data_IF_386067667385
#
_entry.id   IF_386067667385
#
_cell.length_a   1.000
_cell.length_b   1.000
_cell.length_c   1.000
_cell.angle_alpha   90.00
_cell.angle_beta   90.00
_cell.angle_gamma   90.00
#
_symmetry.space_group_name_H-M   'P 1'
#
loop_
_entity.id
_entity.type
_entity.pdbx_description
1 polymer ?
#
# COMPACT_ATOMS: atom_id res chain seq x y z
N UNK A 1 8.32 -9.14 8.78
CA UNK A 1 9.03 -8.16 7.90
C UNK A 1 10.16 -7.52 7.92
N UNK A 2 11.04 -7.38 7.03
CA UNK A 2 12.10 -6.41 6.86
C UNK A 2 11.92 -4.73 7.43
N UNK A 3 12.71 -4.37 8.39
CA UNK A 3 12.34 -2.79 9.26
C UNK A 3 12.79 -2.22 7.99
N UNK A 4 12.07 -0.87 8.12
CA UNK A 4 12.92 0.33 7.00
C UNK A 4 13.90 0.90 7.37
N UNK A 5 14.95 1.02 6.65
CA UNK A 5 16.16 1.97 6.67
C UNK A 5 16.39 2.81 6.10
N UNK A 6 16.74 4.11 7.09
CA UNK A 6 16.72 5.66 6.46
C UNK A 6 17.98 6.09 6.66
N UNK A 7 18.86 6.40 5.74
CA UNK A 7 19.80 7.02 6.06
C UNK A 7 19.69 8.54 6.59
N UNK A 8 20.69 8.88 7.10
CA UNK A 8 20.17 10.57 8.02
C UNK A 8 21.60 11.18 7.47
N UNK A 9 21.00 12.72 6.73
CA UNK A 9 22.19 13.43 6.50
C UNK A 9 21.32 14.89 7.06
N UNK A 10 22.73 15.29 8.00
CA UNK A 10 22.83 16.21 9.07
C UNK A 10 23.61 17.50 8.35
N UNK A 11 22.34 18.80 8.01
CA UNK A 11 23.17 20.12 7.45
C UNK A 11 23.59 20.65 8.49
N UNK A 12 24.84 22.03 8.11
CA UNK A 12 25.25 21.88 8.51
C UNK A 12 25.74 23.46 7.90
N UNK A 13 25.47 24.93 8.61
CA UNK A 13 25.97 26.20 7.93
C UNK A 13 27.20 26.95 8.84
N UNK A 14 28.53 26.70 8.40
CA UNK A 14 29.92 27.21 9.56
C UNK A 14 29.73 28.42 10.31
N UNK A 15 28.66 29.59 10.20
CA UNK A 15 28.58 30.52 10.61
C UNK A 15 27.09 30.24 11.92
N UNK A 16 26.50 29.17 11.62
CA UNK A 16 25.30 28.98 12.73
C UNK A 16 26.31 28.33 13.82
N UNK A 17 24.99 27.87 14.87
CA UNK A 17 25.37 27.02 15.92
C UNK A 17 25.54 25.65 15.84
N UNK A 18 27.03 25.27 15.68
CA UNK A 18 27.22 23.98 15.34
C UNK A 18 26.63 23.13 16.44
N UNK A 19 26.63 23.23 17.93
CA UNK A 19 26.71 22.62 18.60
C UNK A 19 25.47 21.82 19.02
N UNK A 20 24.67 22.41 18.46
CA UNK A 20 23.22 21.71 18.27
C UNK A 20 23.29 20.46 17.17
N UNK A 21 24.22 20.47 16.37
CA UNK A 21 24.25 19.18 15.42
C UNK A 21 24.44 17.75 16.04
N UNK A 22 25.44 17.47 17.22
CA UNK A 22 25.15 16.09 17.96
C UNK A 22 24.28 15.91 19.05
N UNK A 23 23.38 16.56 19.31
CA UNK A 23 21.98 16.39 20.07
C UNK A 23 21.06 16.17 18.98
N UNK A 24 20.79 16.89 17.69
CA UNK A 24 19.93 16.70 16.50
C UNK A 24 20.06 14.96 15.89
N UNK A 25 21.60 14.52 15.89
CA UNK A 25 21.92 13.79 15.57
C UNK A 25 21.55 12.35 16.14
N UNK A 26 21.30 12.50 17.67
CA UNK A 26 20.97 11.56 18.88
C UNK A 26 19.73 11.83 18.72
N UNK A 27 18.68 12.56 18.76
CA UNK A 27 17.02 12.77 18.68
C UNK A 27 16.71 12.11 17.64
N UNK A 28 17.55 12.23 16.39
CA UNK A 28 16.48 12.06 15.10
C UNK A 28 17.08 10.40 14.97
N UNK A 29 18.25 9.97 15.50
CA UNK A 29 18.34 8.34 15.27
C UNK A 29 16.92 7.91 16.78
N UNK A 30 16.65 8.26 18.17
CA UNK A 30 15.94 7.84 18.08
C UNK A 30 14.96 8.16 17.79
N UNK A 31 14.12 9.21 17.10
CA UNK A 31 12.87 9.23 16.64
C UNK A 31 12.64 7.79 15.28
N UNK A 32 13.81 7.34 14.64
CA UNK A 32 13.87 6.93 13.86
C UNK A 32 13.40 5.08 14.39
N UNK A 33 14.42 5.29 15.72
CA UNK A 33 13.88 3.54 15.99
C UNK A 33 12.38 3.77 17.03
N UNK A 34 11.75 4.41 17.20
CA UNK A 34 10.37 5.00 17.87
C UNK A 34 9.41 4.57 16.61
N UNK A 35 9.55 4.54 15.12
CA UNK A 35 8.74 4.01 14.43
C UNK A 35 9.35 2.75 13.75
N UNK A 36 10.18 2.05 14.63
CA UNK A 36 10.83 0.70 14.29
C UNK A 36 11.74 0.61 13.12
N UNK A 37 11.88 1.44 12.48
CA UNK A 37 12.79 1.68 11.94
C UNK A 37 14.28 1.56 12.39
N UNK A 38 15.27 1.38 10.84
CA UNK A 38 16.51 1.46 11.79
C UNK A 38 17.51 2.96 11.08
N UNK A 39 18.54 3.54 11.66
CA UNK A 39 18.80 4.56 11.24
C UNK A 39 20.38 4.21 10.60
N UNK A 40 20.82 4.72 9.67
CA UNK A 40 21.77 4.71 8.79
C UNK A 40 22.68 5.93 8.95
N UNK A 41 24.21 6.01 9.29
CA UNK A 41 24.61 7.63 9.35
C UNK A 41 25.88 7.45 9.34
N UNK A 42 26.23 8.15 8.96
CA UNK A 42 27.53 8.64 8.60
C UNK A 42 28.32 8.43 9.66
N UNK A 43 29.86 7.75 9.72
CA UNK A 43 30.99 8.04 10.83
C UNK A 43 30.94 9.83 11.31
N UNK A 44 30.27 9.97 12.54
CA UNK A 44 30.68 11.51 12.90
C UNK A 44 32.15 12.29 13.04
N UNK A 45 33.36 11.23 13.10
CA UNK A 45 34.76 11.81 12.51
C UNK A 45 35.04 11.42 11.32
N UNK A 46 34.36 11.54 10.27
CA UNK A 46 34.15 11.99 9.17
C UNK A 46 34.33 13.29 8.24
N UNK A 47 33.69 13.87 8.65
CA UNK A 47 33.62 15.64 8.98
C UNK A 47 32.98 16.03 10.78
N UNK A 48 32.87 17.01 10.75
CA UNK A 48 32.13 18.21 11.65
C UNK A 48 30.35 17.58 12.53
N UNK A 49 31.27 16.40 13.60
CA UNK A 49 29.61 15.47 14.38
C UNK A 49 29.31 14.85 12.76
N UNK A 50 29.68 14.42 11.76
CA UNK A 50 28.95 13.85 10.65
C UNK A 50 28.68 14.28 9.86
N UNK A 51 27.85 15.99 9.92
CA UNK A 51 27.29 17.21 9.33
C UNK A 51 27.93 17.01 7.93
N UNK A 52 27.28 17.54 7.38
CA UNK A 52 27.87 18.40 5.72
C UNK A 52 27.30 19.63 5.72
N UNK A 53 28.79 20.69 5.16
CA UNK A 53 29.03 21.95 5.43
C UNK A 53 29.58 22.48 4.09
N UNK A 54 30.17 21.55 3.34
CA UNK A 54 30.82 21.87 1.94
C UNK A 54 30.55 20.96 0.77
N UNK A 55 30.89 21.63 0.01
CA UNK A 55 31.05 20.40 -1.46
C UNK A 55 31.64 19.09 -0.85
N UNK A 56 32.75 19.84 -0.62
CA UNK A 56 33.77 18.41 -0.31
C UNK A 56 33.31 17.22 0.56
N UNK A 57 32.70 17.71 1.90
CA UNK A 57 31.57 16.89 2.35
C UNK A 57 30.20 16.31 2.27
N UNK A 58 29.60 17.18 1.44
CA UNK A 58 28.98 16.68 0.56
C UNK A 58 29.44 15.33 -0.26
N UNK A 59 30.69 15.00 -1.18
CA UNK A 59 30.92 14.06 -1.77
C UNK A 59 31.33 13.02 -0.97
N UNK A 60 31.97 13.41 0.22
CA UNK A 60 31.84 12.19 1.38
C UNK A 60 30.92 11.75 1.85
N UNK A 61 30.29 12.28 1.79
CA UNK A 61 28.37 11.86 1.90
C UNK A 61 27.79 11.19 1.20
N UNK A 62 28.20 11.32 -0.23
CA UNK A 62 27.42 10.74 -1.16
C UNK A 62 28.24 9.36 -1.75
N UNK A 63 29.88 9.38 -1.12
CA UNK A 63 30.04 8.26 -1.43
C UNK A 63 29.94 7.14 0.00
N UNK A 64 29.16 7.66 0.94
CA UNK A 64 29.00 6.94 2.06
C UNK A 64 27.21 6.06 1.79
N UNK A 65 26.73 6.95 0.92
CA UNK A 65 25.58 6.89 0.40
C UNK A 65 25.66 5.01 -0.45
N UNK A 66 26.67 5.52 -1.49
CA UNK A 66 27.03 4.59 -2.89
C UNK A 66 27.41 3.50 -1.82
N UNK A 67 28.65 3.57 -1.13
CA UNK A 67 28.98 1.82 -0.61
C UNK A 67 27.89 1.41 0.43
N UNK A 68 26.52 1.90 0.50
CA UNK A 68 25.41 1.30 1.28
C UNK A 68 24.38 1.71 0.15
N UNK A 69 24.44 1.54 -0.80
CA UNK A 69 23.24 0.97 -1.84
C UNK A 69 22.71 0.03 -1.87
N UNK A 70 21.57 -0.08 -2.32
CA UNK A 70 20.36 -1.43 -1.65
C UNK A 70 20.15 -1.65 0.20
N UNK A 71 21.17 -0.88 0.76
CA UNK A 71 20.85 -0.94 2.43
C UNK A 71 19.84 -0.08 2.98
N UNK A 72 19.15 0.99 1.90
CA UNK A 72 18.36 2.00 2.66
C UNK A 72 17.23 2.25 1.87
N UNK A 73 15.86 2.31 2.19
CA UNK A 73 14.69 2.78 1.79
C UNK A 73 14.43 4.18 1.72
N UNK A 74 15.09 5.24 2.30
CA UNK A 74 14.94 6.73 2.22
C UNK A 74 15.84 7.25 2.56
N UNK A 75 15.89 8.45 2.50
CA UNK A 75 16.79 9.47 3.03
C UNK A 75 16.03 10.81 3.50
N UNK A 76 16.55 10.72 4.66
CA UNK A 76 16.09 11.86 5.70
C UNK A 76 17.26 12.88 5.94
N UNK A 77 17.03 14.16 5.42
CA UNK A 77 17.68 15.33 5.10
C UNK A 77 16.66 16.28 6.90
N UNK A 78 17.98 16.21 7.54
CA UNK A 78 17.87 17.01 8.20
C UNK A 78 18.44 18.16 8.71
N UNK A 79 18.05 19.17 8.82
CA UNK A 79 18.02 20.86 9.48
C UNK A 79 18.40 21.71 10.81
N UNK A 80 19.10 20.45 11.40
CA UNK A 80 19.50 21.48 12.99
C UNK A 80 19.49 23.02 13.19
N UNK A 81 20.00 23.08 11.80
CA UNK A 81 20.08 25.00 11.72
C UNK A 81 20.59 25.25 9.90
N UNK A 82 20.60 26.14 9.32
CA UNK A 82 19.90 26.73 7.91
C UNK A 82 20.90 25.92 7.10
N UNK A 83 21.60 25.25 7.45
CA UNK A 83 21.99 24.11 6.01
C UNK A 83 22.91 24.58 5.10
N UNK A 84 23.81 24.18 4.41
CA UNK A 84 24.64 24.29 3.38
C UNK A 84 24.00 23.80 2.30
N UNK A 85 24.00 24.85 1.19
CA UNK A 85 22.96 24.32 -0.45
C UNK A 85 23.96 23.84 -1.39
N UNK A 86 25.40 24.25 -1.41
CA UNK A 86 26.24 23.57 -2.10
C UNK A 86 26.21 21.99 -1.87
N UNK A 87 27.16 21.78 -0.18
CA UNK A 87 26.81 20.80 0.47
C UNK A 87 26.06 19.51 -0.08
N UNK A 88 24.47 20.36 -0.05
CA UNK A 88 23.79 19.26 -0.19
C UNK A 88 23.72 19.01 -1.37
N UNK A 89 23.80 19.71 -2.34
CA UNK A 89 23.85 19.08 -3.80
C UNK A 89 24.84 18.32 -4.22
N UNK A 90 26.08 18.31 -3.93
CA UNK A 90 26.68 17.05 -3.98
C UNK A 90 26.36 15.81 -3.14
N UNK A 91 26.00 15.98 -2.47
CA UNK A 91 25.83 14.75 -1.58
C UNK A 91 24.48 13.96 -2.27
N UNK A 92 23.56 14.35 -2.32
CA UNK A 92 22.09 13.84 -3.06
C UNK A 92 22.08 13.44 -4.56
N UNK A 93 22.92 14.12 -5.39
CA UNK A 93 23.15 13.92 -6.84
C UNK A 93 22.32 12.48 -7.34
N UNK A 94 22.92 11.52 -6.55
CA UNK A 94 22.65 10.36 -7.82
C UNK A 94 21.46 9.62 -6.42
N UNK A 95 20.97 9.92 -5.42
CA UNK A 95 20.10 9.60 -4.68
C UNK A 95 18.58 9.13 -5.54
N UNK A 96 17.76 7.73 -5.27
CA UNK A 96 17.29 7.47 -6.18
C UNK A 96 15.68 6.95 -5.41
N UNK A 97 16.16 7.14 -4.13
CA UNK A 97 15.08 6.39 -2.96
C UNK A 97 13.63 7.70 -2.84
N UNK A 98 12.91 7.63 -2.22
CA UNK A 98 12.23 9.19 -1.41
C UNK A 98 13.13 9.73 -0.56
N UNK A 99 13.08 10.75 -0.44
CA UNK A 99 13.61 11.87 0.63
C UNK A 99 12.33 12.58 1.37
N UNK A 100 12.73 12.87 2.79
CA UNK A 100 12.08 13.48 3.94
C UNK A 100 12.65 14.85 4.30
N UNK A 101 12.17 15.91 3.99
CA UNK A 101 12.74 16.93 4.64
C UNK A 101 12.27 17.42 6.20
N UNK A 102 13.21 17.18 6.87
CA UNK A 102 13.16 17.48 8.23
C UNK A 102 13.92 19.07 8.97
N UNK A 103 12.95 19.97 9.91
CA UNK A 103 13.80 21.56 10.21
C UNK A 103 13.69 21.35 11.56
N UNK A 104 14.37 21.68 12.10
CA UNK A 104 13.91 22.06 13.60
C UNK A 104 13.46 23.75 13.80
N UNK A 105 12.40 23.54 14.74
CA UNK A 105 12.02 24.88 15.08
C UNK A 105 13.01 25.85 15.92
N UNK A 106 13.18 26.96 15.57
CA UNK A 106 13.13 28.02 16.92
C UNK A 106 13.26 28.09 18.14
N UNK A 107 13.39 27.94 19.08
CA UNK A 107 13.11 28.35 20.40
C UNK A 107 12.73 29.91 20.37
N UNK A 108 11.22 30.21 20.75
CA UNK A 108 10.96 31.65 20.62
C UNK A 108 12.06 32.49 21.95
N UNK A 109 12.65 32.36 23.05
CA UNK A 109 13.32 32.76 23.84
C UNK A 109 14.93 32.51 23.44
N UNK A 110 15.44 31.88 22.46
CA UNK A 110 16.86 31.42 22.29
C UNK A 110 16.73 32.04 20.66
N UNK A 111 16.47 33.48 20.30
CA UNK A 111 16.21 34.03 19.48
C UNK A 111 17.70 34.86 18.78
N UNK A 112 18.35 34.77 19.86
CA UNK A 112 19.90 35.51 19.77
C UNK A 112 21.23 35.07 18.58
N UNK A 113 21.82 35.77 18.25
CA UNK A 113 22.72 35.17 17.10
C UNK A 113 23.54 34.35 17.28
N UNK A 114 23.76 33.48 18.88
CA UNK A 114 24.62 32.42 19.32
C UNK A 114 23.83 31.12 19.14
N UNK A 115 22.54 31.34 19.40
CA UNK A 115 21.37 30.29 19.86
C UNK A 115 20.55 30.03 18.57
N UNK A 116 19.94 30.98 17.82
CA UNK A 116 19.08 30.56 16.97
C UNK A 116 19.27 29.56 15.50
N UNK A 117 18.44 28.91 15.48
CA UNK A 117 19.00 28.08 14.14
C UNK A 117 18.94 28.24 13.01
N UNK A 118 17.47 29.25 12.72
CA UNK A 118 17.13 29.45 11.17
C UNK A 118 16.95 28.49 10.28
N UNK A 119 16.90 27.11 10.85
CA UNK A 119 15.95 26.29 9.54
C UNK A 119 14.73 26.28 9.31
N UNK A 120 13.81 26.98 9.30
CA UNK A 120 12.70 27.29 8.89
C UNK A 120 13.09 28.02 7.17
N UNK A 121 14.34 29.00 7.56
CA UNK A 121 14.75 29.75 6.01
C UNK A 121 15.42 28.77 5.72
N UNK A 122 16.13 27.86 5.91
CA UNK A 122 17.56 27.12 5.43
C UNK A 122 15.89 26.36 4.52
N UNK A 123 15.42 25.34 5.42
CA UNK A 123 14.24 24.83 4.53
C UNK A 123 13.70 25.34 3.14
N UNK A 124 13.24 26.19 3.41
CA UNK A 124 12.49 26.76 2.40
C UNK A 124 13.54 27.21 0.98
N UNK A 125 15.13 27.53 1.57
CA UNK A 125 16.05 27.66 1.12
C UNK A 125 15.96 25.99 -0.53
N UNK A 126 16.98 25.00 0.57
CA UNK A 126 16.83 23.62 0.52
C UNK A 126 15.21 23.42 -0.85
N UNK A 127 14.24 23.61 -0.32
CA UNK A 127 13.10 22.99 -1.07
C UNK A 127 13.47 23.61 -2.57
N UNK A 128 13.95 25.12 -2.70
CA UNK A 128 14.01 25.87 -4.21
C UNK A 128 15.23 25.05 -4.62
N UNK A 129 16.20 24.77 -4.37
CA UNK A 129 17.13 23.90 -4.38
C UNK A 129 16.90 22.71 -4.61
N UNK A 130 16.24 21.99 -4.40
CA UNK A 130 15.92 20.61 -4.65
C UNK A 130 15.00 20.11 -6.21
N UNK A 131 14.12 21.68 -6.25
CA UNK A 131 13.08 21.56 -7.28
C UNK A 131 14.17 22.36 -8.53
N UNK A 132 14.66 23.24 -8.18
CA UNK A 132 16.00 23.02 -9.00
C UNK A 132 16.78 22.19 -10.08
N UNK A 133 16.82 20.74 -8.72
CA UNK A 133 17.81 20.02 -9.36
C UNK A 133 16.86 18.85 -9.61
N UNK A 134 15.58 19.37 -9.46
CA UNK A 134 14.55 18.15 -10.37
C UNK A 134 14.34 17.36 -9.47
N UNK A 135 14.83 17.23 -8.30
CA UNK A 135 14.81 16.12 -7.07
C UNK A 135 13.24 15.88 -6.23
N UNK A 136 12.65 14.71 -6.11
CA UNK A 136 11.58 14.62 -5.92
C UNK A 136 11.94 14.59 -3.99
N UNK A 137 10.93 15.28 -3.21
CA UNK A 137 10.98 14.93 -1.59
C UNK A 137 9.72 14.93 -0.99
N UNK A 138 9.52 14.84 -0.29
CA UNK A 138 7.92 14.70 1.01
C UNK A 138 8.39 15.89 2.12
N UNK A 139 7.65 17.18 2.65
CA UNK A 139 7.62 17.56 3.55
C UNK A 139 7.12 17.17 4.73
N UNK A 140 7.59 17.32 6.20
CA UNK A 140 6.82 17.43 7.54
C UNK A 140 5.29 18.07 7.15
N UNK A 141 4.81 17.40 7.68
CA UNK A 141 3.28 18.46 8.02
C UNK A 141 3.54 19.54 8.50
N UNK A 142 3.97 20.15 10.02
CA UNK A 142 4.33 21.39 9.80
C UNK A 142 5.94 21.54 9.49
N UNK A 143 5.80 22.64 8.90
CA UNK A 143 7.05 23.13 8.46
C UNK A 143 7.94 23.05 8.78
N UNK A 144 8.42 23.51 10.47
CA UNK A 144 9.51 22.90 11.08
C UNK A 144 9.24 21.82 11.94
N UNK A 145 9.36 20.93 12.77
CA UNK A 145 8.84 19.81 13.70
C UNK A 145 9.96 19.55 14.48
N UNK A 146 10.34 19.35 16.07
CA UNK A 146 10.99 18.68 16.92
C UNK A 146 10.95 16.95 17.03
N UNK A 147 12.11 16.75 16.33
CA UNK A 147 11.71 15.04 16.27
C UNK A 147 11.62 14.41 17.42
N UNK A 148 11.27 15.17 18.65
CA UNK A 148 10.84 14.28 20.08
C UNK A 148 9.39 14.37 19.97
N UNK A 149 8.72 15.11 18.94
CA UNK A 149 6.88 15.38 18.76
C UNK A 149 6.22 13.97 18.16
N UNK A 150 5.11 14.19 18.44
CA UNK A 150 4.14 13.08 18.19
C UNK A 150 4.17 13.43 16.82
N UNK A 151 4.04 14.69 16.68
CA UNK A 151 3.51 14.87 15.03
C UNK A 151 4.34 14.49 13.90
N UNK A 152 6.31 14.52 14.65
CA UNK A 152 6.95 14.01 13.97
C UNK A 152 7.04 12.06 13.52
N UNK A 153 6.92 11.78 14.81
CA UNK A 153 6.57 10.19 14.62
C UNK A 153 5.24 10.10 13.43
N UNK A 154 4.26 10.71 13.41
CA UNK A 154 3.21 10.22 12.34
C UNK A 154 3.86 10.49 11.32
N UNK A 155 4.97 11.80 10.96
CA UNK A 155 5.43 11.91 9.73
C UNK A 155 6.23 11.26 9.27
N UNK A 156 7.29 9.98 10.49
CA UNK A 156 8.07 9.11 9.76
C UNK A 156 6.96 7.92 9.60
N UNK A 157 6.22 7.33 10.17
CA UNK A 157 5.33 6.54 9.87
C UNK A 157 4.43 6.64 9.02
N UNK A 158 4.37 7.94 7.91
CA UNK A 158 4.03 8.31 6.39
C UNK A 158 4.78 8.14 5.48
N UNK A 159 6.22 8.48 6.21
CA UNK A 159 7.45 8.48 5.19
C UNK A 159 7.62 7.00 5.05
N UNK A 160 7.50 6.20 5.90
CA UNK A 160 7.74 4.81 5.98
C UNK A 160 6.94 3.72 4.88
N UNK A 161 5.80 4.66 4.96
CA UNK A 161 4.57 3.81 4.08
C UNK A 161 5.19 3.93 2.53
N UNK A 162 5.45 5.51 2.30
CA UNK A 162 5.91 6.14 1.31
C UNK A 162 6.70 5.06 0.72
N UNK A 163 7.53 5.05 1.46
CA UNK A 163 9.20 4.25 0.76
C UNK A 163 8.94 2.98 0.33
N UNK A 164 7.89 2.05 1.67
CA UNK A 164 7.84 0.95 1.04
C UNK A 164 6.90 0.62 -0.46
N UNK A 165 5.71 1.34 -0.43
CA UNK A 165 5.31 1.91 -1.74
C UNK A 165 6.10 2.15 -2.74
N UNK A 166 6.84 2.55 -2.60
CA UNK A 166 8.00 3.31 -3.71
C UNK A 166 8.50 2.25 -3.89
N UNK A 167 9.34 1.50 -3.18
CA UNK A 167 10.32 -0.06 -3.49
C UNK A 167 9.20 -0.65 -4.26
N UNK A 168 8.40 -1.30 -3.52
CA UNK A 168 7.79 -2.85 -3.86
C UNK A 168 6.67 -2.04 -5.30
N UNK A 169 6.48 -1.17 -5.60
CA UNK A 169 5.66 -1.21 -7.01
C UNK A 169 6.18 -0.97 -8.08
N UNK A 170 7.56 -0.07 -7.94
CA UNK A 170 8.78 -0.11 -9.00
C UNK A 170 9.23 -1.34 -9.81
N UNK A 171 9.28 -2.41 -9.23
CA UNK A 171 9.64 -3.06 -9.88
C UNK A 171 8.67 -4.51 -9.67
N UNK A 172 7.48 -4.28 -9.76
CA UNK A 172 6.08 -5.01 -9.45
C UNK A 172 5.83 -6.33 -10.40
N UNK A 173 5.48 -7.22 -10.39
CA UNK A 173 4.78 -8.50 -11.11
C UNK A 173 3.50 -9.16 -10.62
N UNK A 174 2.80 -8.80 -11.79
CA UNK A 174 1.29 -8.84 -11.62
C UNK A 174 0.96 -10.54 -12.05
N UNK A 175 0.51 -11.56 -11.37
CA UNK A 175 0.19 -12.82 -12.17
C UNK A 175 -1.48 -12.83 -12.36
N UNK A 176 -2.04 -12.84 -13.90
CA UNK A 176 -2.99 -12.69 -13.95
C UNK A 176 -3.31 -14.49 -14.17
N UNK A 177 -4.60 -14.98 -13.57
CA UNK A 177 -4.67 -16.57 -13.56
C UNK A 177 -6.10 -15.95 -14.32
N UNK A 178 -6.10 -16.96 -15.66
CA UNK A 178 -7.18 -16.96 -16.80
C UNK A 178 -7.76 -15.53 -17.62
N UNK A 179 -8.21 -15.93 -18.63
CA UNK A 179 -8.38 -14.20 -19.07
C UNK A 179 -9.41 -13.88 -18.33
N UNK A 180 -9.77 -12.60 -19.50
CA UNK A 180 -10.57 -11.61 -18.29
C UNK A 180 -12.29 -12.41 -19.21
N UNK A 181 -13.23 -12.33 -17.61
CA UNK A 181 -14.50 -12.38 -17.86
C UNK A 181 -15.16 -11.99 -19.02
N UNK A 182 -15.56 -12.43 -19.65
CA UNK A 182 -16.69 -11.90 -20.97
C UNK A 182 -16.98 -10.58 -21.18
N UNK A 183 -18.01 -10.41 -20.29
CA UNK A 183 -19.18 -9.58 -19.70
C UNK A 183 -19.00 -8.39 -18.92
N UNK A 184 -17.27 -8.64 -18.13
CA UNK A 184 -16.24 -7.34 -18.03
C UNK A 184 -15.96 -6.47 -19.03
N UNK A 185 -16.16 -5.99 -19.75
CA UNK A 185 -15.62 -4.74 -20.47
C UNK A 185 -14.92 -3.68 -19.64
N UNK A 186 -15.17 -3.75 -18.45
CA UNK A 186 -14.84 -2.41 -17.23
C UNK A 186 -13.68 -2.40 -17.05
N UNK A 187 -13.18 -3.91 -16.75
CA UNK A 187 -11.82 -4.35 -16.32
C UNK A 187 -11.03 -4.33 -17.29
N UNK A 188 -11.03 -4.25 -18.46
CA UNK A 188 -9.87 -4.19 -19.36
C UNK A 188 -9.03 -2.96 -19.09
N UNK A 189 -7.63 -3.65 -19.35
CA UNK A 189 -6.20 -2.20 -19.19
C UNK A 189 -5.46 -2.44 -20.27
N UNK A 190 -4.86 -1.35 -20.33
CA UNK A 190 -3.38 -1.01 -20.81
C UNK A 190 -2.53 -1.91 -20.29
N UNK A 191 -2.43 -2.69 -20.82
CA UNK A 191 -0.43 -3.45 -20.53
C UNK A 191 0.70 -2.86 -20.21
N UNK A 192 0.71 -1.66 -21.56
CA UNK A 192 1.76 -1.32 -21.82
C UNK A 192 2.31 0.02 -20.98
N UNK A 193 0.93 0.54 -20.58
CA UNK A 193 0.89 1.81 -19.25
C UNK A 193 1.27 1.13 -18.06
N UNK A 194 1.23 -0.22 -17.72
CA UNK A 194 1.59 -0.65 -16.59
C UNK A 194 2.85 -0.80 -16.40
N UNK A 195 3.40 -1.69 -17.55
CA UNK A 195 4.99 -1.41 -17.77
C UNK A 195 5.62 -0.31 -17.86
N UNK A 196 5.19 0.47 -18.60
CA UNK A 196 5.86 2.23 -18.35
C UNK A 196 5.90 2.40 -16.99
N UNK A 197 5.17 1.99 -16.07
CA UNK A 197 5.50 1.94 -14.78
C UNK A 197 5.96 1.02 -13.94
N UNK A 198 6.56 0.12 -14.07
CA UNK A 198 7.26 -1.11 -13.61
C UNK A 198 6.53 -1.53 -13.54
N UNK A 199 5.44 -2.26 -13.74
CA UNK A 199 4.24 -3.08 -13.47
C UNK A 199 4.11 -4.28 -13.88
N UNK A 200 4.94 -5.28 -14.15
CA UNK A 200 5.05 -6.36 -15.03
C UNK A 200 4.00 -7.19 -15.21
N UNK A 201 3.17 -7.44 -15.80
CA UNK A 201 1.74 -8.49 -16.19
C UNK A 201 2.52 -10.10 -16.73
N UNK A 202 2.02 -10.93 -15.75
CA UNK A 202 2.35 -12.40 -16.38
C UNK A 202 0.89 -12.92 -16.58
N UNK A 203 0.56 -13.57 -17.83
CA UNK A 203 -0.95 -14.04 -17.79
C UNK A 203 -0.32 -15.59 -17.95
N UNK A 204 -1.10 -16.11 -16.89
CA UNK A 204 -1.13 -17.50 -17.15
C UNK A 204 -2.50 -18.39 -17.16
N UNK A 205 -2.67 -19.28 -18.47
CA UNK A 205 -3.97 -20.02 -18.63
C UNK A 205 -4.63 -20.69 -17.56
N UNK A 206 -5.66 -20.86 -17.30
CA UNK A 206 -6.23 -21.58 -16.02
C UNK A 206 -5.92 -22.87 -16.35
N UNK A 207 -5.82 -23.53 -17.29
CA UNK A 207 -4.89 -24.57 -17.34
C UNK A 207 -3.87 -24.97 -16.62
N UNK A 208 -3.30 -23.92 -16.59
CA UNK A 208 -1.61 -24.15 -15.98
C UNK A 208 -1.63 -24.25 -14.07
N UNK A 209 -3.20 -23.84 -13.73
CA UNK A 209 -4.03 -23.39 -12.71
C UNK A 209 -4.23 -25.08 -12.21
N UNK A 210 -5.23 -25.29 -13.04
CA UNK A 210 -5.67 -26.29 -12.97
C UNK A 210 -4.86 -28.24 -12.72
N UNK A 211 -3.75 -27.61 -13.44
CA UNK A 211 -2.94 -28.72 -13.94
C UNK A 211 -2.03 -29.00 -12.32
N UNK A 212 -1.85 -27.71 -11.87
CA UNK A 212 -1.13 -27.93 -10.60
C UNK A 212 -1.77 -28.30 -9.57
N UNK A 213 -3.31 -28.12 -9.38
CA UNK A 213 -4.17 -28.68 -8.18
C UNK A 213 -4.46 -30.00 -8.93
N UNK A 214 -4.52 -30.57 -9.91
CA UNK A 214 -4.18 -31.83 -10.19
C UNK A 214 -3.22 -32.91 -9.88
N UNK A 215 -2.05 -32.10 -9.71
CA UNK A 215 -0.77 -32.38 -9.24
C UNK A 215 -0.46 -32.66 -7.69
N UNK A 216 -1.70 -31.70 -6.80
CA UNK A 216 -1.54 -31.99 -5.37
C UNK A 216 -2.24 -33.04 -4.95
N UNK A 217 -2.06 -33.99 -4.27
CA UNK A 217 -2.23 -35.50 -3.44
C UNK A 217 -3.48 -34.56 -2.57
N UNK A 218 -4.62 -35.22 -2.36
CA UNK A 218 -5.50 -35.19 -0.89
C UNK A 218 -4.96 -35.33 0.32
N UNK A 219 -3.74 -36.18 0.40
CA UNK A 219 -2.88 -36.08 1.60
C UNK A 219 -1.81 -35.56 1.62
N UNK A 220 -1.73 -34.52 0.71
CA UNK A 220 -0.65 -33.22 0.53
C UNK A 220 -0.49 -32.51 2.24
N UNK A 221 0.88 -32.71 2.66
CA UNK A 221 0.57 -31.82 4.09
C UNK A 221 0.20 -30.73 4.14
N UNK A 222 0.71 -29.86 3.32
CA UNK A 222 0.26 -28.19 3.10
C UNK A 222 -1.26 -28.49 3.15
N UNK A 223 -2.18 -29.29 2.81
CA UNK A 223 -3.71 -29.28 2.72
C UNK A 223 -4.30 -29.01 4.46
N UNK A 224 -3.26 -29.24 5.52
CA UNK A 224 -3.20 -29.13 6.72
C UNK A 224 -3.47 -27.76 7.14
N UNK A 225 -2.14 -27.52 6.62
CA UNK A 225 -1.76 -26.10 6.68
C UNK A 225 -2.52 -24.74 6.58
N UNK A 226 -2.73 -24.81 5.17
CA UNK A 226 -3.90 -24.19 4.54
C UNK A 226 -5.73 -24.69 5.02
N UNK A 227 -5.86 -25.44 5.50
CA UNK A 227 -7.07 -25.53 6.41
C UNK A 227 -6.89 -24.88 7.76
N UNK A 228 -5.92 -25.06 8.19
CA UNK A 228 -5.79 -24.68 9.67
C UNK A 228 -6.47 -22.48 9.29
N UNK A 229 -5.52 -21.86 8.46
CA UNK A 229 -5.68 -20.52 8.01
C UNK A 229 -7.11 -20.54 7.50
N UNK A 230 -7.82 -21.03 6.85
CA UNK A 230 -8.68 -21.17 6.67
C UNK A 230 -9.73 -20.71 7.31
N UNK A 231 -9.56 -21.94 8.27
CA UNK A 231 -10.45 -21.69 9.63
C UNK A 231 -10.18 -20.98 10.76
N UNK A 232 -8.88 -20.16 10.29
CA UNK A 232 -8.73 -19.02 11.05
C UNK A 232 -9.50 -17.78 10.64
N UNK A 233 -10.17 -17.44 9.45
CA UNK A 233 -10.64 -16.61 9.01
C UNK A 233 -12.23 -16.82 8.50
N UNK A 234 -12.87 -18.25 8.79
CA UNK A 234 -13.85 -18.33 8.10
C UNK A 234 -14.45 -19.81 8.87
N UNK A 235 -15.63 -19.62 9.16
CA UNK A 235 -16.14 -20.92 9.47
C UNK A 235 -17.13 -22.00 8.40
N UNK A 236 -16.13 -23.16 8.87
CA UNK A 236 -16.20 -23.91 7.67
C UNK A 236 -17.37 -25.27 8.49
N UNK A 237 -17.75 -25.16 9.36
CA UNK A 237 -18.28 -26.11 9.70
C UNK A 237 -19.55 -27.42 9.11
N UNK A 238 -20.12 -26.26 8.18
CA UNK A 238 -21.24 -26.87 7.16
C UNK A 238 -20.47 -27.08 5.65
N UNK A 239 -19.30 -27.42 5.73
CA UNK A 239 -19.02 -27.14 4.32
C UNK A 239 -18.24 -28.35 3.99
N UNK A 240 -18.81 -29.01 2.61
CA UNK A 240 -18.18 -30.08 2.66
C UNK A 240 -16.83 -30.81 2.43
N UNK A 241 -16.59 -32.08 2.64
CA UNK A 241 -15.06 -32.01 2.85
C UNK A 241 -13.83 -31.72 1.40
N UNK A 242 -15.02 -32.50 0.27
CA UNK A 242 -14.19 -31.78 -0.73
C UNK A 242 -13.80 -30.39 -1.02
N UNK A 243 -14.80 -29.32 -1.22
CA UNK A 243 -14.54 -28.27 -0.89
C UNK A 243 -13.45 -27.48 -0.16
N UNK A 244 -13.53 -28.57 0.97
CA UNK A 244 -12.65 -27.77 2.05
C UNK A 244 -10.91 -28.10 0.81
N UNK A 245 -10.82 -29.35 0.51
CA UNK A 245 -9.95 -29.52 0.14
C UNK A 245 -9.50 -28.79 -1.45
N UNK A 246 -10.50 -28.88 -2.06
CA UNK A 246 -10.18 -28.21 -3.23
C UNK A 246 -10.05 -26.55 -3.42
N UNK A 247 -10.46 -25.72 -1.69
CA UNK A 247 -10.03 -24.75 -1.09
C UNK A 247 -8.82 -24.56 -1.83
N UNK A 248 -8.02 -25.90 -0.17
CA UNK A 248 -6.61 -25.54 0.21
C UNK A 248 -5.63 -25.88 -1.00
N UNK A 249 -6.00 -26.98 -1.87
CA UNK A 249 -5.25 -27.39 -3.20
C UNK A 249 -4.97 -25.80 -3.75
N UNK A 250 -6.21 -25.14 -4.64
CA UNK A 250 -6.34 -24.12 -5.48
C UNK A 250 -5.11 -22.98 -4.50
N UNK A 251 -5.29 -22.96 -2.96
CA UNK A 251 -4.43 -21.54 -2.34
C UNK A 251 -2.54 -22.36 -2.59
N UNK A 252 -2.78 -23.66 -2.21
CA UNK A 252 -1.37 -24.20 -2.65
C UNK A 252 -1.27 -23.99 -3.91
N UNK A 253 -1.85 -23.98 -5.26
CA UNK A 253 -1.27 -23.97 -6.68
C UNK A 253 -0.76 -22.25 -6.84
N UNK A 254 -1.56 -21.53 -6.55
CA UNK A 254 -1.62 -20.07 -5.90
C UNK A 254 0.57 -19.83 -5.22
N UNK A 255 0.61 -20.60 -4.58
CA UNK A 255 1.54 -20.35 -3.76
C UNK A 255 2.94 -20.50 -4.32
N UNK A 256 2.99 -22.10 -5.07
CA UNK A 256 3.39 -22.16 -5.91
C UNK A 256 3.70 -21.02 -7.46
N UNK A 257 2.83 -20.89 -7.90
CA UNK A 257 3.17 -19.87 -9.00
C UNK A 257 3.50 -18.80 -8.37
N UNK A 258 3.34 -18.45 -7.44
CA UNK A 258 4.14 -17.29 -6.85
C UNK A 258 5.35 -17.26 -6.59
N UNK A 259 5.72 -18.23 -6.18
CA UNK A 259 7.12 -18.48 -6.44
C UNK A 259 8.16 -18.86 -7.36
N UNK A 260 7.12 -19.23 -8.09
CA UNK A 260 8.29 -19.56 -9.68
C UNK A 260 7.95 -18.24 -10.74
N UNK A 261 7.36 -17.40 -10.34
CA UNK A 261 7.56 -16.04 -11.61
C UNK A 261 7.73 -15.63 -10.67
N UNK A 262 7.74 -15.30 -9.30
CA UNK A 262 8.07 -13.86 -8.22
C UNK A 262 6.78 -13.17 -8.12
N UNK A 263 5.92 -13.57 -8.31
CA UNK A 263 4.58 -12.51 -8.17
C UNK A 263 4.20 -11.81 -7.23
N UNK A 264 4.32 -10.59 -6.96
CA UNK A 264 4.15 -9.62 -6.07
C UNK A 264 2.51 -9.30 -5.36
N UNK A 265 1.70 -9.44 -6.32
CA UNK A 265 0.47 -9.80 -6.87
C UNK A 265 -0.58 -10.38 -7.93
N UNK A 266 -2.08 -10.75 -7.49
CA UNK A 266 -2.54 -11.68 -8.51
C UNK A 266 -4.03 -10.62 -8.73
N UNK A 267 -4.17 -11.48 -9.66
CA UNK A 267 -5.99 -10.93 -10.48
C UNK A 267 -6.18 -12.15 -10.83
N UNK A 268 -7.64 -12.73 -10.53
CA UNK A 268 -7.66 -13.87 -10.63
C UNK A 268 -9.55 -14.02 -11.56
N UNK A 269 -9.93 -14.92 -12.71
CA UNK A 269 -11.00 -15.27 -13.21
C UNK A 269 -11.35 -16.41 -12.45
N UNK A 270 -12.57 -15.55 -11.48
CA UNK A 270 -13.01 -16.24 -10.25
C UNK A 270 -14.45 -16.91 -10.57
N UNK A 271 -14.93 -16.44 -12.16
CA UNK A 271 -16.03 -17.50 -12.85
C UNK A 271 -15.81 -17.33 -14.03
N UNK A 272 -16.15 -18.91 -14.39
CA UNK A 272 -17.42 -19.57 -13.71
C UNK A 272 -16.29 -21.32 -13.89
N UNK A 273 -15.00 -21.10 -14.37
CA UNK A 273 -14.51 -22.55 -14.91
C UNK A 273 -13.96 -23.42 -13.21
N UNK A 274 -13.75 -22.74 -12.23
CA UNK A 274 -13.74 -22.87 -11.19
C UNK A 274 -14.94 -23.66 -10.64
N UNK A 275 -16.05 -22.86 -10.52
CA UNK A 275 -17.50 -24.02 -10.16
C UNK A 275 -17.94 -24.54 -10.91
N UNK A 276 -17.30 -24.87 -12.49
CA UNK A 276 -17.76 -26.21 -13.03
C UNK A 276 -16.54 -27.58 -13.03
N UNK A 277 -15.19 -27.21 -12.79
CA UNK A 277 -14.23 -28.44 -12.47
C UNK A 277 -14.01 -28.49 -10.76
N UNK A 278 -13.99 -27.81 -9.77
CA UNK A 278 -13.83 -27.58 -8.61
C UNK A 278 -14.85 -27.59 -7.86
N UNK A 279 -15.89 -27.17 -8.03
CA UNK A 279 -17.12 -26.44 -7.02
C UNK A 279 -16.63 -25.95 -5.97
N UNK A 280 -15.85 -24.72 -6.15
CA UNK A 280 -15.70 -24.00 -5.44
C UNK A 280 -15.63 -22.55 -5.90
N UNK A 281 -15.42 -21.35 -4.81
CA UNK A 281 -15.28 -20.32 -5.54
C UNK A 281 -14.30 -19.63 -4.82
N UNK A 282 -13.35 -18.83 -5.02
CA UNK A 282 -12.08 -18.49 -4.83
C UNK A 282 -11.74 -17.55 -3.09
N UNK A 283 -12.78 -17.00 -3.21
CA UNK A 283 -12.90 -15.67 -2.06
C UNK A 283 -12.44 -15.70 -0.77
N UNK A 284 -12.66 -17.08 -0.03
CA UNK A 284 -12.36 -17.40 1.19
C UNK A 284 -10.48 -17.37 0.87
N UNK A 285 -9.94 -17.99 0.22
CA UNK A 285 -8.62 -18.22 -0.33
C UNK A 285 -8.03 -16.42 -0.48
N UNK A 286 -8.38 -16.25 -1.38
CA UNK A 286 -7.95 -14.60 -1.72
C UNK A 286 -7.88 -14.16 -0.49
N UNK A 287 -9.24 -14.23 0.54
CA UNK A 287 -8.78 -13.18 1.66
C UNK A 287 -7.88 -13.99 2.91
N UNK A 288 -7.40 -14.93 2.81
CA UNK A 288 -6.16 -15.61 3.63
C UNK A 288 -4.95 -15.10 2.40
N UNK A 289 -4.89 -15.16 1.34
CA UNK A 289 -3.51 -14.57 0.58
C UNK A 289 -3.66 -13.08 0.79
N UNK A 290 -4.83 -12.13 1.00
CA UNK A 290 -4.90 -10.60 1.66
C UNK A 290 -4.67 -10.39 2.68
N UNK A 291 -4.73 -11.58 4.08
CA UNK A 291 -4.34 -11.31 5.39
C UNK A 291 -2.55 -11.36 5.16
N UNK A 292 -2.28 -12.00 4.46
CA UNK A 292 -0.48 -12.68 4.68
C UNK A 292 -0.12 -11.87 3.56
N UNK A 293 -0.47 -10.26 3.13
CA UNK A 293 -0.06 -9.45 2.42
C UNK A 293 0.18 -9.60 1.42
N UNK A 294 -0.54 -10.79 0.20
CA UNK A 294 -0.12 -10.79 -1.13
C UNK A 294 -1.91 -11.15 -1.79
N UNK A 295 -1.62 -9.82 -1.63
CA UNK A 295 -2.82 -9.66 -2.98
C UNK A 295 -3.66 -9.96 -4.23
N UNK A 296 -4.52 -10.90 -3.81
CA UNK A 296 -5.27 -10.69 -5.39
C UNK A 296 -6.64 -10.42 -5.26
N UNK A 297 -7.22 -9.57 -6.52
CA UNK A 297 -8.09 -8.89 -6.50
C UNK A 297 -8.76 -10.02 -7.84
N UNK A 298 -10.14 -9.59 -7.25
CA UNK A 298 -10.99 -10.20 -8.04
C UNK A 298 -11.38 -10.35 -9.82
N UNK A 299 -11.78 -11.22 -10.08
CA UNK A 299 -12.49 -10.98 -11.68
C UNK A 299 -11.58 -10.13 -12.84
N UNK A 300 -10.01 -10.65 -12.54
CA UNK A 300 -8.91 -10.11 -13.41
C UNK A 300 -9.26 -8.82 -13.66
N UNK A 301 -9.33 -8.29 -12.09
CA UNK A 301 -8.92 -6.55 -12.18
C UNK A 301 -7.63 -6.21 -12.16
N UNK A 302 -6.86 -6.37 -12.96
CA UNK A 302 -5.67 -5.97 -13.36
C UNK A 302 -4.98 -4.70 -12.63
N UNK A 303 -5.50 -3.40 -13.04
CA UNK A 303 -5.64 -2.32 -13.08
C UNK A 303 -5.53 -2.31 -11.15
N UNK A 304 -6.56 -2.92 -10.35
CA UNK A 304 -6.57 -2.54 -9.08
C UNK A 304 -5.51 -3.61 -7.82
N UNK A 305 -5.13 -4.57 -8.88
CA UNK A 305 -3.66 -5.22 -8.12
C UNK A 305 -2.91 -4.43 -7.59
N UNK A 306 -1.90 -3.07 -8.41
CA UNK A 306 -1.17 -1.92 -7.74
C UNK A 306 -1.70 -1.26 -6.82
N UNK A 307 -3.39 -1.25 -7.04
CA UNK A 307 -3.66 -0.34 -5.10
C UNK A 307 -3.66 -1.18 -4.30
N UNK A 308 -3.91 -2.63 -4.48
CA UNK A 308 -3.97 -3.29 -3.69
C UNK A 308 -2.82 -3.40 -2.70
N UNK A 309 -1.62 -3.56 -3.40
CA UNK A 309 -0.42 -3.71 -3.10
C UNK A 309 -0.05 -2.54 -3.08
N UNK A 310 -0.11 -1.17 -3.23
CA UNK A 310 0.34 0.00 -2.44
C UNK A 310 -0.19 0.07 -0.85
N UNK A 311 -1.91 -0.41 -0.88
CA UNK A 311 -2.51 -0.15 0.21
C UNK A 311 -1.82 -1.40 1.19
N UNK A 312 -1.89 -2.77 0.76
CA UNK A 312 -1.18 -3.37 2.02
C UNK A 312 0.21 -2.91 2.29
N UNK A 313 1.18 -2.27 0.94
CA UNK A 313 2.54 -1.84 2.00
C UNK A 313 2.40 -0.60 2.82
N UNK A 314 1.61 0.28 2.49
CA UNK A 314 0.99 1.78 3.38
C UNK A 314 0.59 0.88 4.80
N UNK A 315 -0.35 0.35 4.77
CA UNK A 315 -0.97 -0.38 6.34
C UNK A 315 -0.58 -1.05 6.99
N UNK A 316 0.30 -1.81 6.69
CA UNK A 316 0.78 -3.59 6.89
C UNK A 316 -0.55 -4.29 7.18
N UNK A 317 -1.17 -4.08 7.12
CA UNK A 317 -2.85 -4.47 7.92
C UNK A 317 -3.65 -5.80 6.52
N UNK A 318 -4.40 -6.04 6.20
CA UNK A 318 -5.28 -6.76 5.02
C UNK A 318 -5.81 -5.63 4.33
N UNK A 319 -5.87 -6.03 2.77
CA UNK A 319 -6.30 -5.76 1.96
C UNK A 319 -7.49 -6.08 1.43
N UNK A 320 -8.48 -5.45 0.78
CA UNK A 320 -9.74 -6.02 0.53
C UNK A 320 -10.36 -5.27 -1.17
N UNK A 321 -10.57 -5.74 -1.55
CA UNK A 321 -11.43 -5.51 -2.84
C UNK A 321 -13.06 -5.83 -2.61
N UNK A 322 -13.71 -4.45 -2.33
CA UNK A 322 -15.24 -4.45 -2.55
C UNK A 322 -15.79 -3.67 -3.80
N UNK A 323 -16.86 -3.57 -3.83
CA UNK A 323 -18.44 -2.80 -5.12
C UNK A 323 -18.86 -1.68 -4.08
N UNK A 324 -18.59 -0.84 -4.76
CA UNK A 324 -19.48 0.25 -4.55
C UNK A 324 -20.90 -0.06 -5.26
N UNK A 325 -22.09 -0.68 -4.19
CA UNK A 325 -22.71 -1.93 -4.60
C UNK A 325 -24.11 -0.30 -4.42
N UNK A 326 -24.38 0.15 -3.84
CA UNK A 326 -26.37 0.74 -3.50
C UNK A 326 -25.71 1.96 -2.34
N UNK A 327 -26.99 3.00 -2.80
CA UNK A 327 -26.98 3.99 -1.70
C UNK A 327 -27.30 2.85 -0.24
N UNK A 328 -27.22 3.64 0.58
CA UNK A 328 -27.73 3.39 1.82
C UNK A 328 -29.31 4.32 1.66
N UNK A 329 -29.93 3.93 1.66
CA UNK A 329 -31.53 4.47 1.81
C UNK A 329 -31.57 5.81 0.36
N UNK A 330 -31.68 7.00 1.61
CA UNK A 330 -31.84 7.97 0.92
C UNK A 330 -30.72 9.41 1.80
N UNK A 331 -29.83 8.37 2.89
CA UNK A 331 -29.08 9.13 3.31
C UNK A 331 -27.66 9.77 2.06
N UNK A 332 -27.29 10.50 1.61
CA UNK A 332 -26.95 11.13 0.27
C UNK A 332 -25.34 11.32 0.93
N UNK A 333 -24.51 10.38 1.90
CA UNK A 333 -23.29 10.23 2.32
C UNK A 333 -23.06 8.99 2.86
N UNK A 334 -23.68 7.88 2.73
CA UNK A 334 -23.79 6.55 3.27
C UNK A 334 -23.80 5.77 1.59
N UNK A 335 -23.22 4.45 1.48
CA UNK A 335 -23.23 3.58 0.93
C UNK A 335 -23.12 2.29 1.33
N UNK A 336 -23.47 1.44 0.69
CA UNK A 336 -22.99 -0.20 0.51
C UNK A 336 -21.86 -0.60 0.58
N UNK A 337 -20.88 -0.97 0.75
CA UNK A 337 -19.98 -1.86 -0.04
C UNK A 337 -20.09 -3.13 0.03
N UNK A 338 -20.19 -4.15 -0.87
CA UNK A 338 -20.34 -5.43 -1.17
C UNK A 338 -19.02 -6.51 -1.95
N UNK A 339 -18.77 -7.32 -1.59
CA UNK A 339 -18.75 -8.31 -2.73
C UNK A 339 -18.37 -9.71 -1.72
N UNK A 340 -18.45 -10.86 -2.82
CA UNK A 340 -18.78 -12.07 -2.81
C UNK A 340 -17.42 -12.33 -1.12
N UNK A 341 -16.54 -11.69 -0.33
CA UNK A 341 -16.21 -12.21 0.73
C UNK A 341 -14.58 -12.31 0.38
N UNK A 342 -13.77 -11.83 -0.47
CA UNK A 342 -12.36 -11.96 -0.67
C UNK A 342 -11.64 -11.30 0.15
N UNK A 343 -12.16 -10.90 1.26
CA UNK A 343 -11.90 -9.95 2.84
C UNK A 343 -10.95 -10.79 3.50
N UNK A 344 -9.94 -10.46 3.86
CA UNK A 344 -8.92 -10.60 5.22
C UNK A 344 -9.86 -10.76 6.76
N UNK A 345 -9.28 -11.25 7.18
CA UNK A 345 -9.81 -11.26 8.98
C UNK A 345 -9.58 -9.73 9.26
N UNK A 346 -8.48 -9.17 9.18
CA UNK A 346 -8.18 -8.01 9.54
C UNK A 346 -9.06 -6.73 9.51
N UNK A 347 -10.13 -6.80 8.32
CA UNK A 347 -11.48 -6.27 7.62
C UNK A 347 -12.70 -6.39 8.85
N UNK A 348 -12.85 -7.55 9.17
CA UNK A 348 -13.70 -7.90 9.75
C UNK A 348 -13.99 -8.04 11.03
N UNK A 349 -15.23 -7.98 11.29
CA UNK A 349 -16.01 -7.47 12.58
C UNK A 349 -15.57 -8.69 13.50
N UNK A 350 -15.95 -9.83 12.52
CA UNK A 350 -15.65 -11.42 13.27
C UNK A 350 -14.98 -12.34 12.10
N UNK A 351 -14.78 -13.92 12.52
CA UNK A 351 -13.89 -14.70 11.81
C UNK A 351 -15.89 -14.70 10.69
N UNK A 352 -15.80 -14.60 9.25
CA UNK A 352 -16.64 -15.34 8.71
C UNK A 352 -17.32 -16.65 8.53
N UNK A 353 -18.46 -16.88 8.12
CA UNK A 353 -19.20 -17.84 7.35
C UNK A 353 -18.78 -18.43 6.12
N UNK A 354 -18.59 -19.31 5.67
CA UNK A 354 -18.22 -20.32 4.55
C UNK A 354 -19.50 -20.38 4.14
N UNK A 355 -20.05 -19.70 2.62
CA UNK A 355 -21.04 -20.57 2.10
C UNK A 355 -20.86 -20.53 0.74
N UNK A 356 -21.91 -20.85 0.24
CA UNK A 356 -22.07 -21.30 -1.38
C UNK A 356 -22.34 -19.67 -1.60
N UNK A 357 -21.47 -19.50 -3.00
CA UNK A 357 -22.16 -18.56 -3.88
C UNK A 357 -23.75 -18.51 -4.76
N UNK A 358 -24.44 -17.87 -3.85
CA UNK A 358 -26.27 -18.09 -4.53
C UNK A 358 -26.55 -17.84 -5.47
N UNK A 359 -25.84 -16.65 -6.25
CA UNK A 359 -26.16 -16.84 -7.69
C UNK A 359 -25.69 -18.59 -8.97
N UNK A 360 -24.40 -18.26 -8.08
CA UNK A 360 -24.27 -20.15 -8.92
C UNK A 360 -25.18 -20.77 -8.49
N UNK A 361 -25.51 -21.30 -7.50
CA UNK A 361 -26.44 -22.31 -6.98
C UNK A 361 -27.91 -22.02 -7.71
N UNK A 362 -28.92 -21.00 -8.03
CA UNK A 362 -29.74 -20.73 -9.05
C UNK A 362 -29.62 -21.74 -10.75
N UNK A 363 -28.49 -21.42 -10.95
CA UNK A 363 -28.06 -21.41 -12.18
C UNK A 363 -27.41 -22.92 -12.60
N UNK A 364 -26.67 -23.56 -11.49
CA UNK A 364 -25.98 -24.79 -11.21
C UNK A 364 -26.30 -25.59 -10.53
N UNK A 365 -27.32 -25.41 -9.40
CA UNK A 365 -27.07 -25.94 -8.63
C UNK A 365 -26.55 -26.10 -7.43
N UNK A 366 -27.19 -27.07 -6.48
CA UNK A 366 -26.44 -26.78 -5.07
C UNK A 366 -24.93 -27.82 -4.97
N UNK A 367 -24.09 -27.15 -3.87
CA UNK A 367 -23.08 -28.31 -3.97
C UNK A 367 -21.78 -27.74 -5.37
N UNK A 368 -22.03 -26.71 -5.55
CA UNK A 368 -20.96 -26.56 -6.98
C UNK A 368 -20.76 -24.52 -6.77
N UNK A 369 -20.15 -24.02 -5.55
CA UNK A 369 -19.79 -22.92 -5.32
C UNK A 369 -19.65 -22.23 -4.37
N UNK A 370 -19.02 -23.43 -3.39
CA UNK A 370 -18.29 -23.16 -1.82
C UNK A 370 -17.47 -22.51 -1.89
N UNK A 371 -17.06 -21.34 -1.01
CA UNK A 371 -16.08 -20.49 -1.01
C UNK A 371 -16.22 -19.03 -0.65
N UNK A 372 -17.33 -18.75 -0.82
CA UNK A 372 -17.48 -16.99 -0.67
C UNK A 372 -17.45 -16.93 1.30
N UNK A 373 -16.87 -16.02 1.72
CA UNK A 373 -16.75 -15.86 3.17
C UNK A 373 -17.57 -14.55 3.41
N UNK A 374 -18.39 -15.34 4.33
CA UNK A 374 -19.69 -14.18 4.54
C UNK A 374 -19.42 -13.23 5.87
N UNK A 375 -19.59 -11.93 5.85
CA UNK A 375 -18.77 -11.34 7.30
C UNK A 375 -19.33 -10.10 6.74
N UNK A 376 -19.18 -8.87 8.03
CA UNK A 376 -19.27 -7.95 7.93
C UNK A 376 -18.04 -7.38 8.24
N UNK A 377 -18.00 -6.12 7.62
CA UNK A 377 -16.32 -4.80 7.66
C UNK A 377 -16.53 -4.22 8.89
N UNK A 378 -15.74 -3.93 9.62
CA UNK A 378 -15.37 -3.90 11.57
C UNK A 378 -15.82 -2.51 10.92
N UNK A 379 -16.15 -1.42 12.07
CA UNK A 379 -16.56 -0.31 12.18
C UNK A 379 -15.42 0.77 12.13
N UNK A 380 -14.39 1.31 11.12
CA UNK A 380 -13.28 1.94 11.81
C UNK A 380 -13.10 2.41 10.48
N UNK A 381 -11.93 3.64 10.50
CA UNK A 381 -11.61 4.26 9.02
C UNK A 381 -11.10 3.72 8.51
N UNK A 382 -11.06 3.99 7.12
CA UNK A 382 -10.49 3.44 5.80
C UNK A 382 -10.04 3.94 4.85
N UNK A 383 -8.97 3.60 4.06
CA UNK A 383 -8.62 4.53 3.41
C UNK A 383 -8.97 3.84 1.77
N UNK A 384 -9.37 4.41 0.87
CA UNK A 384 -10.42 3.32 -0.45
C UNK A 384 -9.55 4.34 -1.68
N UNK A 385 -9.55 3.39 -2.52
CA UNK A 385 -8.45 3.64 -3.68
C UNK A 385 -9.17 2.97 -5.07
N UNK A 386 -9.10 3.31 -6.42
CA UNK A 386 -9.40 2.69 -7.52
C UNK A 386 -8.12 3.17 -8.57
N UNK A 387 -7.75 2.22 -9.25
CA UNK A 387 -7.19 2.52 -10.46
C UNK A 387 -7.44 2.00 -11.54
N UNK A 388 -7.09 2.42 -12.48
CA UNK A 388 -7.73 2.59 -14.23
C UNK A 388 -6.56 2.54 -15.15
N UNK A 389 -6.25 2.46 -16.33
CA UNK A 389 -5.53 2.89 -17.06
C UNK A 389 -6.25 3.23 -18.32
N UNK A 390 -5.29 4.79 -18.83
CA UNK A 390 -6.45 5.01 -20.11
C UNK A 390 -5.51 6.04 -20.83
N UNK A 391 -5.14 5.69 -22.20
CA UNK A 391 -4.30 6.62 -23.13
C UNK A 391 -2.84 6.47 -22.76
N UNK A 392 -2.37 5.43 -22.30
CA UNK A 392 -1.01 5.37 -21.99
C UNK A 392 -1.02 5.86 -20.56
N UNK A 393 -1.41 5.77 -19.56
CA UNK A 393 -1.82 6.45 -18.27
C UNK A 393 -2.46 5.53 -17.12
N UNK A 394 -1.57 5.55 -16.35
CA UNK A 394 -1.92 4.77 -14.80
C UNK A 394 -2.59 6.04 -14.41
N UNK A 395 -4.45 5.69 -13.99
CA UNK A 395 -4.68 6.86 -13.23
C UNK A 395 -5.25 6.37 -11.96
N UNK A 396 -5.73 6.82 -11.13
CA UNK A 396 -5.86 6.49 -10.00
C UNK A 396 -7.00 8.04 -8.79
N UNK A 397 -7.83 7.40 -7.61
CA UNK A 397 -8.46 8.18 -7.28
C UNK A 397 -8.00 7.95 -5.73
N UNK A 398 -7.79 8.44 -4.73
CA UNK A 398 -8.04 7.67 -3.44
C UNK A 398 -8.91 8.47 -2.13
N UNK A 399 -9.42 7.79 -1.41
CA UNK A 399 -10.67 8.63 -0.94
C UNK A 399 -10.40 8.65 1.07
N UNK A 400 -11.00 9.09 1.91
CA UNK A 400 -11.09 8.11 2.97
C UNK A 400 -12.34 8.23 3.44
N UNK A 401 -12.74 7.58 4.31
CA UNK A 401 -14.43 7.43 4.51
C UNK A 401 -14.39 6.16 6.12
N UNK A 402 -15.26 5.98 6.50
CA UNK A 402 -15.38 5.94 7.89
C UNK A 402 -16.72 4.44 7.50
N UNK A 403 -16.15 3.63 8.04
CA UNK A 403 -17.06 2.08 8.11
C UNK A 403 -17.94 2.37 9.17
N UNK A 404 -19.17 2.25 9.31
CA UNK A 404 -20.35 2.57 9.97
C UNK A 404 -21.29 1.15 11.28
N UNK A 405 -21.03 1.36 11.97
CA UNK A 405 -21.50 -0.12 12.87
C UNK A 405 -22.79 -0.41 12.19
N UNK A 406 -23.41 0.14 11.03
CA UNK A 406 -24.57 -0.26 10.56
C UNK A 406 -24.78 -2.03 10.17
N UNK A 407 -25.80 -2.68 10.75
CA UNK A 407 -26.17 -3.93 10.66
C UNK A 407 -27.28 -4.06 9.18
N UNK A 408 -26.47 -5.09 8.08
CA UNK A 408 -27.81 -4.93 7.13
C UNK A 408 -28.43 -6.60 7.44
N UNK A 409 -30.08 -6.68 6.83
CA UNK A 409 -30.43 -7.87 6.59
C UNK A 409 -29.41 -8.83 6.71
N UNK A 410 -30.19 -10.19 7.52
CA UNK A 410 -28.89 -11.23 7.61
C UNK A 410 -29.00 -12.24 6.17
N UNK A 411 -30.21 -11.72 5.19
CA UNK A 411 -30.22 -12.40 3.80
C UNK A 411 -29.21 -11.76 3.14
N UNK A 412 -28.59 -10.85 3.34
CA UNK A 412 -27.43 -10.01 2.71
C UNK A 412 -26.32 -11.29 2.41
N UNK A 413 -26.04 -12.00 1.71
CA UNK A 413 -24.83 -12.71 1.10
C UNK A 413 -23.28 -11.94 1.65
N UNK A 414 -22.30 -12.71 0.99
CA UNK A 414 -20.77 -12.21 1.07
C UNK A 414 -20.36 -11.58 2.06
N UNK A 415 -19.93 -10.59 1.99
CA UNK A 415 -18.79 -9.52 2.96
C UNK A 415 -19.19 -8.19 2.34
N UNK A 416 -19.86 -7.07 3.54
CA UNK A 416 -20.50 -6.07 3.08
C UNK A 416 -20.06 -4.98 4.15
N UNK A 417 -19.90 -4.03 3.89
CA UNK A 417 -19.91 -2.83 4.92
C UNK A 417 -20.85 -1.30 4.78
N UNK A 418 -21.46 -0.45 5.30
CA UNK A 418 -22.09 0.40 5.06
C UNK A 418 -20.99 1.62 5.49
N UNK A 419 -20.75 2.31 4.41
CA UNK A 419 -19.60 3.32 5.19
C UNK A 419 -19.97 4.65 4.88
N UNK A 420 -19.80 6.19 5.55
CA UNK A 420 -19.85 7.25 5.31
C UNK A 420 -18.48 7.86 4.68
N UNK A 421 -19.13 8.56 3.08
CA UNK A 421 -18.10 9.29 2.84
C UNK A 421 -18.84 11.06 2.73
N UNK A 422 -18.03 12.01 3.03
CA UNK A 422 -18.91 13.26 2.88
C UNK A 422 -18.61 13.63 1.33
N UNK A 423 -19.93 14.12 0.67
CA UNK A 423 -20.16 14.54 -1.07
C UNK A 423 -20.45 13.25 -1.47
N UNK A 424 -20.23 12.12 -1.07
CA UNK A 424 -20.68 10.58 -2.14
C UNK A 424 -21.08 10.70 -3.71
N UNK A 425 -21.96 11.43 -3.67
CA UNK A 425 -22.79 11.80 -4.51
C UNK A 425 -22.55 12.61 -5.38
N UNK A 426 -21.69 13.01 -5.52
CA UNK A 426 -20.86 14.25 -5.82
C UNK A 426 -19.40 13.29 -6.81
N UNK A 427 -18.93 12.15 -5.75
CA UNK A 427 -17.89 11.61 -6.19
C UNK A 427 -17.58 10.28 -6.99
N UNK A 428 -19.12 9.80 -6.43
CA UNK A 428 -19.54 8.55 -7.64
C UNK A 428 -20.09 9.49 -8.88
N UNK A 429 -20.97 10.40 -9.22
CA UNK A 429 -21.08 11.52 -10.05
C UNK A 429 -19.43 11.56 -11.22
N UNK A 430 -18.57 12.02 -10.33
CA UNK A 430 -16.53 12.30 -10.67
C UNK A 430 -16.60 10.56 -11.17
N UNK A 431 -16.48 9.29 -10.45
CA UNK A 431 -15.86 8.27 -10.65
C UNK A 431 -16.59 7.98 -12.17
N UNK A 432 -18.10 8.20 -12.17
CA UNK A 432 -18.61 7.73 -13.53
C UNK A 432 -18.07 8.67 -14.78
N UNK A 433 -18.17 9.87 -14.46
CA UNK A 433 -17.79 10.78 -15.73
C UNK A 433 -16.07 10.48 -16.06
N UNK A 434 -15.39 10.18 -15.15
CA UNK A 434 -13.96 9.64 -15.12
C UNK A 434 -13.48 8.38 -15.48
N UNK A 435 -14.61 7.42 -15.63
CA UNK A 435 -14.48 5.96 -16.46
C UNK A 435 -14.51 4.76 -15.19
N UNK A 436 -14.23 5.07 -13.67
CA UNK A 436 -13.81 4.28 -12.60
C UNK A 436 -15.19 3.33 -12.95
N UNK A 437 -14.86 2.11 -12.33
CA UNK A 437 -15.98 0.87 -12.23
C UNK A 437 -16.27 1.03 -10.87
N UNK A 438 -17.36 -0.03 -10.58
CA UNK A 438 -17.77 -0.21 -8.89
C UNK A 438 -16.34 -0.49 -8.33
N UNK A 439 -15.77 -1.11 -8.48
CA UNK A 439 -14.20 -2.26 -7.57
C UNK A 439 -13.73 -0.81 -6.87
N UNK A 440 -13.59 -0.79 -5.87
CA UNK A 440 -12.77 -0.29 -4.98
C UNK A 440 -11.81 -1.46 -3.96
N UNK A 441 -10.76 -0.68 -3.22
CA UNK A 441 -9.97 -1.56 -2.78
C UNK A 441 -10.12 -0.46 -1.35
N UNK A 442 -10.05 -1.16 -0.30
CA UNK A 442 -10.06 -0.83 0.82
C UNK A 442 -8.88 -1.31 2.21
N UNK A 443 -8.83 -0.47 2.81
CA UNK A 443 -7.78 -1.01 4.20
C UNK A 443 -8.01 0.24 5.25
N UNK A 444 -7.73 -0.26 6.71
CA UNK A 444 -7.79 0.48 8.02
C UNK A 444 -6.92 1.52 7.77
N UNK A 445 -6.83 2.44 8.38
CA UNK A 445 -6.31 3.79 8.03
C UNK A 445 -6.57 4.89 7.44
N UNK A 446 -6.73 6.10 7.93
CA UNK A 446 -5.91 7.30 6.69
C UNK A 446 -4.62 6.88 6.67
N UNK A 447 -4.39 6.63 4.93
CA UNK A 447 -3.26 5.93 3.81
C UNK A 447 -3.42 7.38 2.76
N UNK A 448 -3.85 8.11 2.71
CA UNK A 448 -4.41 9.15 1.32
C UNK A 448 -3.08 9.56 1.08
N UNK A 449 -2.96 10.66 1.94
CA UNK A 449 -1.19 11.54 1.69
C UNK A 449 -0.32 10.27 1.20
N UNK A 450 0.03 9.57 1.78
CA UNK A 450 1.18 8.07 1.66
C UNK A 450 1.16 8.00 0.61
N UNK A 451 -0.49 7.46 -0.39
CA UNK A 451 -0.63 7.00 -1.54
C UNK A 451 -0.28 8.46 -2.58
N UNK A 452 -0.97 9.33 -2.28
CA UNK A 452 -1.01 10.17 -3.04
C UNK A 452 0.60 10.97 -3.03
N UNK A 453 1.50 10.70 -2.42
CA UNK A 453 2.94 11.24 -2.52
C UNK A 453 3.34 10.14 -3.02
N UNK A 454 3.48 8.88 -2.52
CA UNK A 454 4.28 7.54 -3.64
C UNK A 454 3.75 7.30 -5.15
N UNK A 455 2.48 7.17 -5.23
CA UNK A 455 1.88 7.09 -6.34
C UNK A 455 2.07 8.43 -7.37
N UNK A 456 1.74 9.76 -6.99
CA UNK A 456 1.84 10.79 -8.05
C UNK A 456 3.42 11.22 -8.11
N UNK A 457 3.79 11.48 -6.90
CA UNK A 457 5.24 12.20 -6.92
C UNK A 457 6.30 11.21 -7.10
N UNK A 458 6.33 9.84 -6.81
CA UNK A 458 7.19 9.12 -7.22
C UNK A 458 7.51 8.02 -8.43
N UNK A 459 5.79 7.12 -8.33
CA UNK A 459 5.79 6.48 -9.17
C UNK A 459 5.04 7.08 -10.98
N UNK A 460 4.81 8.24 -10.73
CA UNK A 460 4.37 8.93 -12.49
C UNK A 460 3.08 8.46 -12.45
N UNK A 461 1.85 8.09 -11.74
CA UNK A 461 0.19 8.07 -11.46
C UNK A 461 -0.14 9.29 -11.49
N UNK A 462 -1.47 9.37 -12.34
CA UNK A 462 -2.33 10.26 -12.66
C UNK A 462 -3.54 10.45 -11.19
N UNK A 463 -3.27 11.10 -10.10
CA UNK A 463 -4.17 11.37 -9.49
C UNK A 463 -5.79 11.87 -10.19
N UNK A 464 -6.91 11.41 -9.93
CA UNK A 464 -8.13 11.86 -10.16
C UNK A 464 -8.61 11.96 -8.81
N UNK A 465 -8.84 13.35 -8.61
CA UNK A 465 -9.66 14.36 -7.98
C UNK A 465 -11.20 14.09 -7.77
N UNK A 466 -11.60 13.01 -6.95
CA UNK A 466 -13.24 13.33 -6.99
C UNK A 466 -13.81 14.38 -6.58
N UNK A 467 -14.76 15.29 -6.83
CA UNK A 467 -15.23 16.60 -6.68
C UNK A 467 -16.97 16.74 -6.50
#
# INVERSE_FOLDING_TARGET
MKKNVFALYFANRGFFPGSVIKSAREEMIAAVERVGAQALCMDPELTRYGAVETPEEGRIFANFLKSHEDEYDGLILCLPNFGDENGIKEAIKDVKVPILLQAYPDELDRLDPANRRDAFCGKLGLCAVLKQMNVRFVNTVSFTVDPKSVEFTQDLTRFSAICRIVKRLKHMRIAVLGARTTAFKSVRFDEGALEARGCDVETLDLTQVFDKIKQISDSDPRIEEWEREIRAISDISDVPRYAIVNQCKLGIAIEEIQREIKADAFAIRCWSELQYEYKITPCTVMGVMNHRQIPIVCETDVTNAPAMLAMAMASYTGVGCLDVNNNYGDDPDKCILFHCGPLPIDLLCAKGHMEEHKMFTKTQGLNCSWGVNAGRVKPCTITICGMRTENGEVRYFVEKADVTDIELDREFFGAYGVIELPGLQKKLRSMSEEGFRHHVIITEGDWCEALREALSKYLGYTEVKLS
#
